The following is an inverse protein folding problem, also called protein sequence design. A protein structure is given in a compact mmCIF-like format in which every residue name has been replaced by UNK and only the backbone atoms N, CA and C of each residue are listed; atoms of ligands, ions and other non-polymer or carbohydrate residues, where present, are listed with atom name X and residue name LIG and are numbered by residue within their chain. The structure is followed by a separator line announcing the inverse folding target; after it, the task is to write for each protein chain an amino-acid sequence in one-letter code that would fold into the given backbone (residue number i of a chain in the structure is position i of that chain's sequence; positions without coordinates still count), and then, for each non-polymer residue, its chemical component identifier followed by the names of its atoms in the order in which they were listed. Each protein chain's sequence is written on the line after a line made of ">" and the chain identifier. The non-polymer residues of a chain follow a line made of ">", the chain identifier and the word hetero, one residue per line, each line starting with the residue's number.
data_IF_247415278988
#
_entry.id   IF_247415278988
#
_cell.length_a   1.000
_cell.length_b   1.000
_cell.length_c   1.000
_cell.angle_alpha   90.00
_cell.angle_beta   90.00
_cell.angle_gamma   90.00
#
_symmetry.space_group_name_H-M   'P 1'
#
loop_
_entity.id
_entity.type
_entity.pdbx_description
1 polymer ?
#
# COMPACT_ATOMS: atom_id res chain seq x y z
N UNK A 1 10.96 14.22 -6.37
CA UNK A 1 11.07 13.53 -5.48
C UNK A 1 11.08 14.71 -3.63
N UNK A 2 11.84 15.11 -4.22
CA UNK A 2 12.27 16.93 -2.53
C UNK A 2 11.00 17.08 -2.56
N UNK A 3 10.45 17.69 -3.25
CA UNK A 3 8.98 18.51 -3.27
C UNK A 3 7.75 17.30 -2.49
N UNK A 4 8.00 16.14 -2.83
CA UNK A 4 6.89 15.12 -2.12
C UNK A 4 6.93 14.97 -0.74
N UNK A 5 8.06 14.54 -0.44
CA UNK A 5 9.05 14.70 1.07
C UNK A 5 8.60 16.43 1.91
N UNK A 6 8.69 16.88 1.23
CA UNK A 6 8.86 18.25 1.95
C UNK A 6 6.98 18.59 2.26
N UNK A 7 6.45 17.88 1.06
CA UNK A 7 4.69 17.93 1.43
C UNK A 7 4.00 16.80 2.14
N UNK A 8 4.49 16.06 2.49
CA UNK A 8 4.25 15.30 3.63
C UNK A 8 4.63 15.38 4.84
N UNK A 9 5.74 15.77 5.06
CA UNK A 9 5.77 16.60 6.30
C UNK A 9 4.68 17.62 6.97
N UNK A 10 3.65 18.48 6.05
CA UNK A 10 3.36 19.21 6.30
C UNK A 10 1.84 18.86 7.31
N UNK A 11 0.80 17.47 6.58
CA UNK A 11 -0.14 16.65 7.01
C UNK A 11 0.25 15.96 8.18
N UNK A 12 -0.05 16.34 9.31
CA UNK A 12 -0.56 15.61 10.85
C UNK A 12 -1.68 14.95 10.38
N UNK A 13 -0.94 13.63 10.08
CA UNK A 13 -2.05 12.67 10.54
C UNK A 13 -3.04 12.17 12.00
N UNK A 14 -4.01 12.87 12.36
CA UNK A 14 -4.87 12.41 13.32
C UNK A 14 -5.73 11.45 12.70
N UNK A 15 -5.23 10.35 13.71
CA UNK A 15 -6.12 8.65 13.78
C UNK A 15 -7.42 9.11 13.99
N UNK A 16 -8.29 8.45 13.28
CA UNK A 16 -9.69 8.29 13.87
C UNK A 16 -9.45 6.84 14.43
N UNK A 17 -9.55 6.25 15.97
CA UNK A 17 -9.84 5.21 16.25
C UNK A 17 -11.42 4.54 16.20
N UNK A 18 -11.45 3.75 15.37
CA UNK A 18 -13.00 3.10 15.74
C UNK A 18 -12.63 1.56 16.15
N UNK A 19 -13.42 1.56 17.53
CA UNK A 19 -13.64 0.40 18.03
C UNK A 19 -14.76 -0.65 17.25
N UNK A 20 -14.63 -1.86 17.29
CA UNK A 20 -15.38 -2.54 16.34
C UNK A 20 -15.06 -3.96 16.52
N UNK A 21 -15.89 -4.78 17.00
CA UNK A 21 -15.06 -6.33 17.17
C UNK A 21 -15.46 -7.20 16.63
N UNK A 22 -14.49 -8.11 16.68
CA UNK A 22 -13.93 -9.66 15.70
C UNK A 22 -15.80 -10.69 15.38
N UNK A 23 -15.56 -10.33 13.97
CA UNK A 23 -16.08 -11.30 13.76
C UNK A 23 -15.88 -11.60 12.13
N UNK A 24 -14.99 -13.08 12.49
CA UNK A 24 -14.07 -14.11 11.16
C UNK A 24 -15.75 -14.24 10.43
N UNK A 25 -16.02 -13.61 9.50
CA UNK A 25 -16.21 -14.27 8.39
C UNK A 25 -16.08 -14.16 6.81
N UNK A 26 -15.16 -15.31 6.25
CA UNK A 26 -14.73 -14.93 4.91
C UNK A 26 -15.64 -15.02 3.74
N UNK A 27 -17.28 -14.11 3.74
CA UNK A 27 -17.78 -13.25 3.08
C UNK A 27 -19.10 -12.30 3.75
N UNK A 28 -18.14 -11.59 4.14
CA UNK A 28 -19.46 -10.53 4.70
C UNK A 28 -19.53 -9.41 3.67
N UNK A 29 -18.97 -9.68 2.40
CA UNK A 29 -19.18 -8.99 1.20
C UNK A 29 -19.01 -9.53 -0.29
N UNK A 30 -19.83 -10.93 -0.66
CA UNK A 30 -19.67 -11.24 -1.76
C UNK A 30 -19.38 -11.00 -3.09
N UNK A 31 -19.70 -9.66 -2.92
CA UNK A 31 -19.95 -8.99 -4.59
C UNK A 31 -18.68 -8.26 -4.61
N UNK A 32 -17.68 -7.82 -3.57
CA UNK A 32 -16.69 -7.33 -3.42
C UNK A 32 -15.58 -7.83 -4.18
N UNK A 33 -14.70 -7.66 -5.11
CA UNK A 33 -13.81 -8.12 -5.94
C UNK A 33 -12.48 -7.02 -5.50
N UNK A 34 -11.36 -8.08 -5.61
CA UNK A 34 -10.19 -7.32 -5.73
C UNK A 34 -9.73 -6.17 -6.56
N UNK A 35 -8.71 -5.61 -6.97
CA UNK A 35 -8.27 -4.90 -7.84
C UNK A 35 -7.10 -5.30 -8.60
N UNK A 36 -6.98 -4.87 -9.76
CA UNK A 36 -6.12 -5.21 -10.60
C UNK A 36 -4.77 -4.30 -10.26
N UNK A 37 -3.68 -5.15 -10.42
CA UNK A 37 -2.19 -4.67 -9.80
C UNK A 37 -1.77 -3.59 -11.15
N UNK A 38 -1.65 -2.98 -10.99
CA UNK A 38 -0.99 -1.69 -11.73
C UNK A 38 0.48 -1.43 -11.68
N UNK A 39 1.83 -2.76 -12.40
CA UNK A 39 2.48 -2.66 -12.00
C UNK A 39 3.59 -3.03 -13.14
N UNK A 40 4.76 -2.91 -13.23
CA UNK A 40 5.92 -3.45 -14.36
C UNK A 40 7.22 -3.32 -13.86
N UNK A 41 7.79 -3.91 -14.77
CA UNK A 41 9.55 -3.52 -14.70
C UNK A 41 10.00 -1.74 -14.72
N UNK A 42 11.13 -1.13 -14.11
CA UNK A 42 11.16 -0.34 -13.98
C UNK A 42 10.47 0.49 -13.28
N UNK A 43 9.88 0.88 -12.54
CA UNK A 43 9.08 1.70 -11.59
C UNK A 43 9.72 2.49 -10.87
N UNK A 44 9.35 3.94 -10.99
CA UNK A 44 9.90 4.56 -10.40
C UNK A 44 9.50 5.22 -8.68
N UNK A 45 8.40 4.54 -9.37
CA UNK A 45 7.59 4.46 -7.68
C UNK A 45 6.36 3.62 -7.67
N UNK A 46 6.24 2.56 -6.33
CA UNK A 46 5.22 2.06 -6.40
C UNK A 46 4.29 2.27 -4.90
N UNK A 47 3.27 2.52 -5.40
CA UNK A 47 2.54 2.70 -4.20
C UNK A 47 2.01 1.43 -3.49
N UNK A 48 1.83 0.93 -1.87
CA UNK A 48 1.54 -0.35 -1.51
C UNK A 48 0.10 0.34 -0.47
N UNK A 49 -1.03 0.17 -1.13
CA UNK A 49 -2.01 0.06 -0.66
C UNK A 49 -2.68 -0.79 0.79
N UNK A 50 -3.51 -0.97 1.47
CA UNK A 50 -3.24 -1.80 3.18
C UNK A 50 -4.51 -3.08 1.97
N UNK A 51 -5.61 -2.61 1.88
CA UNK A 51 -6.29 -3.43 1.24
C UNK A 51 -7.65 -2.58 0.24
N UNK A 52 -8.59 -2.82 -0.92
CA UNK A 52 -9.25 -2.37 -1.40
C UNK A 52 -10.86 -1.91 -0.45
N UNK A 53 -10.96 -0.81 -0.36
CA UNK A 53 -12.15 -0.09 0.44
C UNK A 53 -13.05 -0.53 -0.50
N UNK A 54 -14.74 -0.64 -0.26
CA UNK A 54 -15.79 -0.79 -0.49
C UNK A 54 -15.77 -0.41 -1.92
N UNK A 55 -15.99 1.12 -1.98
CA UNK A 55 -16.14 1.90 -3.19
C UNK A 55 -15.05 1.76 -3.84
N UNK A 56 -13.23 1.21 -3.77
CA UNK A 56 -12.76 1.14 -4.53
C UNK A 56 -12.92 0.22 -5.39
N UNK A 57 -13.27 -1.18 -4.52
CA UNK A 57 -13.92 -2.55 -4.93
C UNK A 57 -14.92 -2.61 -6.01
N UNK A 58 -15.99 -1.42 -5.35
CA UNK A 58 -17.11 -1.67 -6.72
C UNK A 58 -16.89 -1.08 -8.26
N UNK A 59 -15.74 0.22 -8.02
CA UNK A 59 -15.64 1.06 -9.03
C UNK A 59 -14.51 0.30 -9.75
N UNK A 60 -13.80 -1.00 -9.65
CA UNK A 60 -12.38 -1.20 -9.72
C UNK A 60 -11.68 -0.29 -10.08
N UNK A 61 -11.03 0.96 -9.11
CA UNK A 61 -10.61 1.78 -8.98
C UNK A 61 -9.98 1.75 -7.73
N UNK A 62 -8.38 2.66 -7.41
CA UNK A 62 -7.53 2.57 -6.20
C UNK A 62 -8.22 4.04 -6.10
N UNK A 63 -8.43 3.95 -4.64
CA UNK A 63 -8.62 5.26 -4.04
C UNK A 63 -10.39 6.25 -4.34
N UNK A 64 -10.82 4.95 -4.94
CA UNK A 64 -12.23 5.79 -5.38
C UNK A 64 -13.40 6.24 -4.61
N UNK A 65 -12.84 6.24 -3.15
CA UNK A 65 -13.82 6.85 -2.39
C UNK A 65 -13.06 8.27 -2.01
N UNK A 66 -14.42 9.63 -2.84
CA UNK A 66 -14.48 10.33 -2.94
C UNK A 66 -13.86 11.76 -1.50
N UNK A 67 -13.75 10.68 -0.58
CA UNK A 67 -13.26 11.31 1.06
C UNK A 67 -11.76 11.10 0.72
N UNK A 68 -10.97 9.89 -0.12
CA UNK A 68 -9.72 10.02 0.50
C UNK A 68 -9.08 10.78 -0.73
N UNK A 69 -8.01 11.23 0.20
CA UNK A 69 -7.06 12.43 -0.44
C UNK A 69 -5.81 12.08 -1.35
N UNK A 70 -5.63 10.37 -1.67
CA UNK A 70 -4.67 9.79 -2.42
C UNK A 70 -4.39 10.77 -3.86
N UNK A 71 -5.76 11.01 -4.71
CA UNK A 71 -5.40 11.86 -6.11
C UNK A 71 -5.30 13.18 -5.72
N UNK A 72 -5.75 13.52 -4.80
CA UNK A 72 -5.52 15.03 -4.75
C UNK A 72 -4.05 15.63 -4.16
N UNK A 73 -3.69 14.63 -3.53
CA UNK A 73 -2.20 14.63 -2.76
C UNK A 73 -1.10 14.03 -3.99
N UNK A 74 -1.59 13.51 -4.45
CA UNK A 74 -0.58 13.08 -6.28
C UNK A 74 -0.56 14.34 -6.46
N UNK A 75 -1.49 15.21 -7.08
CA UNK A 75 -1.37 15.98 -7.74
C UNK A 75 -1.01 17.55 -7.32
N UNK A 76 -1.43 18.23 -5.71
CA UNK A 76 -0.85 18.94 -5.15
C UNK A 76 0.70 18.81 -4.82
N UNK A 77 1.04 17.51 -4.47
CA UNK A 77 2.37 17.47 -4.33
C UNK A 77 3.49 18.04 -5.61
N UNK A 78 3.13 18.35 -6.53
CA UNK A 78 4.09 18.37 -7.62
C UNK A 78 4.66 16.70 -8.08
N UNK A 79 4.06 15.15 -7.41
CA UNK A 79 4.46 14.36 -8.15
C UNK A 79 4.65 13.70 -9.29
N UNK A 80 3.21 14.63 -9.99
CA UNK A 80 2.66 14.58 -11.45
C UNK A 80 2.27 16.10 -11.78
N UNK A 81 2.57 16.67 -13.10
CA UNK A 81 2.05 18.04 -13.62
C UNK A 81 0.65 18.27 -13.73
N UNK A 82 -0.02 17.05 -13.82
CA UNK A 82 -1.26 17.40 -14.32
C UNK A 82 -2.07 16.61 -13.03
N UNK A 83 -3.70 17.20 -12.82
CA UNK A 83 -4.62 16.52 -12.52
C UNK A 83 -4.97 15.57 -12.86
N UNK A 84 -5.22 14.25 -11.67
CA UNK A 84 -5.30 12.89 -11.82
C UNK A 84 -6.55 12.63 -11.30
N UNK A 85 -7.67 11.45 -11.16
CA UNK A 85 -8.15 10.75 -11.00
C UNK A 85 -7.99 9.29 -10.86
N UNK A 86 -9.08 8.56 -10.12
CA UNK A 86 -9.26 6.94 -9.84
C UNK A 86 -9.42 6.76 -11.21
N UNK A 87 -9.51 7.45 -12.58
CA UNK A 87 -9.40 6.09 -13.66
C UNK A 87 -7.96 6.69 -14.69
N UNK A 88 -6.66 6.84 -13.69
CA UNK A 88 -5.63 7.43 -14.62
C UNK A 88 -4.79 6.61 -13.94
N UNK A 89 -4.75 5.08 -13.40
CA UNK A 89 -4.02 4.22 -13.24
C UNK A 89 -3.07 3.67 -14.11
N UNK A 90 -3.38 3.30 -15.60
CA UNK A 90 -2.62 3.31 -16.21
C UNK A 90 -2.00 4.22 -16.80
N UNK A 91 -2.53 5.57 -16.81
CA UNK A 91 -1.85 6.35 -17.39
C UNK A 91 -0.76 7.00 -16.30
N UNK A 92 -0.89 6.50 -14.85
CA UNK A 92 0.41 6.73 -13.79
C UNK A 92 1.24 5.36 -14.10
N UNK A 93 1.09 4.18 -14.69
CA UNK A 93 2.02 3.75 -15.16
C UNK A 93 2.60 3.65 -15.88
N UNK A 94 2.03 4.35 -17.41
CA UNK A 94 3.04 4.18 -18.64
C UNK A 94 3.59 5.29 -18.42
N UNK A 95 2.97 6.45 -17.98
CA UNK A 95 3.70 7.71 -18.25
C UNK A 95 4.47 8.03 -17.81
N UNK A 96 4.42 8.30 -16.11
CA UNK A 96 5.24 8.42 -15.01
C UNK A 96 5.93 7.26 -14.53
N UNK A 97 5.66 5.70 -15.03
CA UNK A 97 6.25 4.75 -14.15
C UNK A 97 5.94 4.74 -12.85
N UNK A 98 4.59 5.13 -12.43
CA UNK A 98 4.33 5.15 -10.97
C UNK A 98 3.33 3.77 -10.79
N UNK A 99 3.06 2.49 -10.17
CA UNK A 99 2.21 1.36 -10.05
C UNK A 99 1.51 1.90 -8.47
N UNK A 100 0.65 0.58 -8.59
CA UNK A 100 -0.20 0.26 -7.35
C UNK A 100 -0.79 -1.20 -7.25
N UNK A 101 -0.24 -1.25 -6.16
CA UNK A 101 -0.77 -2.87 -5.38
C UNK A 101 -1.78 -2.62 -3.89
N UNK A 102 -2.15 -3.37 -3.77
CA UNK A 102 -2.57 -3.80 -2.62
C UNK A 102 -1.75 -4.73 -1.52
N UNK A 103 -1.29 -4.22 -0.38
CA UNK A 103 -0.75 -5.29 0.52
C UNK A 103 -1.94 -6.70 0.86
N UNK A 104 -2.93 -6.91 1.16
CA UNK A 104 -3.83 -7.43 1.05
C UNK A 104 -4.99 -7.57 0.16
N UNK A 105 -5.26 -8.73 -1.03
CA UNK A 105 -5.99 -8.13 -2.14
C UNK A 105 -7.48 -8.04 -2.07
N UNK A 106 -8.13 -8.90 -0.43
CA UNK A 106 -9.40 -8.89 -0.15
C UNK A 106 -9.85 -7.75 0.08
N UNK A 107 -10.97 -7.26 -0.38
CA UNK A 107 -11.73 -5.92 -0.10
C UNK A 107 -12.22 -6.22 1.33
N UNK A 108 -12.66 -5.21 2.14
CA UNK A 108 -13.04 -4.81 3.50
C UNK A 108 -13.87 -3.61 3.58
N UNK A 109 -14.54 -3.46 4.41
CA UNK A 109 -14.79 -2.08 5.13
C UNK A 109 -13.96 -1.41 5.59
N UNK A 110 -13.03 -2.18 6.68
CA UNK A 110 -12.21 -1.62 7.69
C UNK A 110 -11.37 -2.62 7.31
N UNK A 111 -10.03 -1.95 8.22
CA UNK A 111 -8.86 -2.46 8.38
C UNK A 111 -8.62 -3.45 9.48
N UNK A 112 -9.74 -2.93 10.50
CA UNK A 112 -9.91 -3.96 11.49
C UNK A 112 -10.59 -5.45 11.27
N UNK A 113 -11.33 -5.69 10.29
CA UNK A 113 -11.97 -6.81 9.39
C UNK A 113 -10.82 -7.91 8.76
N UNK A 114 -9.33 -7.58 8.83
CA UNK A 114 -8.51 -8.14 8.25
C UNK A 114 -7.52 -9.27 9.56
N UNK A 115 -7.35 -10.26 8.86
CA UNK A 115 -6.57 -11.48 10.03
C UNK A 115 -5.15 -11.10 10.05
N UNK A 116 -4.68 -11.31 11.18
CA UNK A 116 -2.88 -11.15 11.40
C UNK A 116 -2.42 -12.15 9.94
N UNK A 117 -3.00 -13.48 9.96
CA UNK A 117 -2.61 -14.81 8.85
C UNK A 117 -2.97 -13.97 7.31
N UNK A 118 -3.85 -13.06 7.68
CA UNK A 118 -3.89 -12.15 5.60
C UNK A 118 -3.00 -11.28 5.85
N UNK A 119 -2.47 -10.79 6.94
CA UNK A 119 -0.89 -9.43 6.69
C UNK A 119 0.15 -10.47 6.54
N UNK A 120 0.48 -11.63 6.81
CA UNK A 120 1.01 -12.41 6.86
C UNK A 120 1.47 -13.55 5.40
N UNK A 121 0.70 -13.73 5.11
CA UNK A 121 0.19 -13.72 4.02
C UNK A 121 0.27 -12.50 2.53
N UNK A 122 -0.14 -11.50 2.52
CA UNK A 122 0.27 -10.45 2.26
C UNK A 122 1.65 -10.04 1.75
N UNK A 123 2.43 -9.87 3.29
CA UNK A 123 3.88 -9.78 3.81
C UNK A 123 4.46 -11.16 2.50
N UNK A 124 4.13 -12.25 2.44
CA UNK A 124 4.69 -13.00 1.45
C UNK A 124 5.09 -12.38 -0.11
N UNK A 125 3.73 -12.06 -0.35
CA UNK A 125 3.30 -11.99 -1.85
C UNK A 125 3.89 -10.73 -2.02
N UNK A 126 3.84 -9.75 -1.14
CA UNK A 126 4.70 -8.24 -1.90
C UNK A 126 6.04 -8.51 -1.82
N UNK A 127 6.77 -9.32 -0.72
CA UNK A 127 8.11 -9.89 -1.15
C UNK A 127 8.42 -10.11 -2.18
N UNK A 128 7.80 -11.03 -2.78
CA UNK A 128 8.02 -12.13 -4.44
C UNK A 128 7.51 -10.81 -5.51
N UNK A 129 6.60 -10.09 -5.12
CA UNK A 129 6.67 -8.87 -6.06
C UNK A 129 7.56 -8.05 -6.22
N UNK A 130 8.33 -7.66 -5.25
CA UNK A 130 8.84 -6.52 -5.11
C UNK A 130 10.36 -7.40 -5.46
N UNK A 131 10.91 -8.43 -5.19
CA UNK A 131 11.86 -9.23 -5.58
C UNK A 131 12.09 -9.09 -7.19
N UNK A 132 10.55 -9.44 -7.75
CA UNK A 132 10.78 -9.44 -9.26
C UNK A 132 10.95 -8.01 -9.45
N UNK A 133 9.91 -6.75 -10.04
CA UNK A 133 9.85 -5.92 -9.97
C UNK A 133 10.51 -4.83 -9.84
N UNK A 134 11.41 -4.90 -8.50
CA UNK A 134 12.58 -4.11 -8.20
C UNK A 134 12.09 -2.48 -8.20
N UNK A 135 11.36 -2.06 -8.05
CA UNK A 135 10.47 -0.33 -8.05
C UNK A 135 12.01 0.25 -7.38
N UNK A 136 11.74 1.49 -7.60
CA UNK A 136 13.02 2.61 -7.72
C UNK A 136 12.49 3.43 -5.78
N UNK A 137 11.42 3.35 -5.68
CA UNK A 137 11.05 3.78 -4.66
C UNK A 137 9.72 3.37 -3.91
N UNK A 138 9.20 2.59 -2.80
CA UNK A 138 8.43 1.49 -2.39
C UNK A 138 7.58 3.25 -1.51
N UNK A 139 6.20 3.36 -1.83
CA UNK A 139 5.85 3.91 -0.84
C UNK A 139 4.24 3.01 0.22
N UNK A 140 4.39 2.78 1.07
CA UNK A 140 3.61 2.25 1.86
C UNK A 140 2.34 3.20 2.26
N UNK A 141 1.26 2.91 1.84
CA UNK A 141 0.36 4.50 1.73
C UNK A 141 -0.47 3.68 2.96
N UNK A 142 -0.09 3.81 4.41
CA UNK A 142 -0.30 3.29 5.46
C UNK A 142 0.46 3.32 6.53
N UNK A 143 0.23 3.20 7.79
CA UNK A 143 1.51 2.64 8.71
C UNK A 143 1.61 1.19 9.01
N UNK A 144 -0.06 0.61 8.92
CA UNK A 144 0.20 -0.71 9.41
C UNK A 144 0.50 -2.10 7.83
N UNK A 145 0.65 -1.50 6.81
CA UNK A 145 1.54 -2.67 6.08
C UNK A 145 2.76 -2.36 6.08
N UNK A 146 3.48 -1.03 6.17
CA UNK A 146 4.98 -1.26 6.71
C UNK A 146 5.04 -1.49 7.51
N UNK A 147 4.41 -1.87 8.84
CA UNK A 147 4.39 -2.48 10.30
C UNK A 147 4.57 -3.95 10.19
N UNK A 148 4.04 -4.48 9.15
CA UNK A 148 3.08 -5.47 9.21
C UNK A 148 4.65 -6.53 8.58
N UNK A 149 5.09 -5.59 6.91
CA UNK A 149 6.12 -5.84 6.89
C UNK A 149 7.47 -6.13 6.88
N UNK A 150 7.71 -5.40 7.47
CA UNK A 150 9.58 -5.25 8.91
C UNK A 150 8.93 -5.73 9.74
N UNK A 151 7.68 -6.43 10.31
CA UNK A 151 7.17 -6.47 11.82
C UNK A 151 7.99 -5.84 12.67
N UNK A 152 7.48 -4.20 12.78
CA UNK A 152 8.35 -3.71 13.76
C UNK A 152 6.61 -3.03 14.32
N UNK A 153 7.08 -2.82 15.44
CA UNK A 153 6.15 -2.32 16.33
C UNK A 153 5.16 -0.72 16.21
N UNK A 154 6.53 0.50 16.09
CA UNK A 154 6.47 1.43 15.47
C UNK A 154 6.97 2.26 14.57
N UNK A 155 6.94 2.67 13.61
CA UNK A 155 7.56 3.61 12.56
C UNK A 155 7.28 5.27 12.59
N UNK A 156 8.03 5.92 12.18
CA UNK A 156 7.37 7.22 11.59
C UNK A 156 6.71 7.32 10.01
N UNK A 157 6.39 8.74 9.79
CA UNK A 157 6.14 8.90 8.78
C UNK A 157 6.93 9.35 7.88
N UNK A 158 7.20 8.93 6.46
CA UNK A 158 8.28 9.88 5.65
C UNK A 158 9.19 8.75 5.36
N UNK A 159 10.59 9.61 5.00
CA UNK A 159 11.57 8.23 4.54
C UNK A 159 11.59 7.49 5.78
N UNK A 160 12.19 6.51 5.30
CA UNK A 160 12.89 5.07 6.52
C UNK A 160 14.15 4.85 5.97
N UNK A 161 15.24 4.68 7.12
CA UNK A 161 16.56 4.49 7.26
C UNK A 161 16.53 2.85 6.12
N UNK A 162 16.04 2.44 6.46
CA UNK A 162 15.95 0.72 6.01
C UNK A 162 15.52 0.95 4.86
N UNK A 163 16.31 0.59 3.36
CA UNK A 163 16.20 -0.24 2.45
C UNK A 163 14.61 -1.35 2.81
N UNK A 164 13.44 -1.43 1.84
CA UNK A 164 12.77 -2.84 1.99
C UNK A 164 14.12 -3.81 1.36
N UNK A 165 14.85 -3.47 0.06
CA UNK A 165 15.60 -4.91 -0.33
C UNK A 165 16.73 -5.75 0.70
N UNK A 166 17.29 -4.60 2.10
CA UNK A 166 18.36 -5.05 2.83
C UNK A 166 17.24 -5.91 3.88
N UNK A 167 15.77 -5.66 4.17
CA UNK A 167 15.32 -6.20 4.69
C UNK A 167 14.44 -8.10 4.34
N UNK A 168 14.73 -8.49 3.05
CA UNK A 168 15.09 -9.50 2.86
C UNK A 168 16.09 -10.23 2.99
N UNK A 169 17.37 -10.06 2.94
CA UNK A 169 18.06 -10.57 3.37
C UNK A 169 18.09 -11.06 4.92
N UNK A 170 18.10 -10.71 5.87
CA UNK A 170 17.54 -10.86 7.32
C UNK A 170 16.66 -12.51 7.47
N UNK A 171 15.34 -12.23 7.05
CA UNK A 171 14.63 -13.42 7.04
C UNK A 171 15.25 -14.90 6.74
N UNK A 172 15.46 -14.52 5.65
CA UNK A 172 16.89 -16.08 5.62
C UNK A 172 17.43 -16.93 6.38
N UNK A 173 18.61 -16.05 6.81
CA UNK A 173 19.78 -16.00 7.72
C UNK A 173 19.03 -16.39 9.04
N UNK A 174 18.00 -16.19 9.55
CA UNK A 174 17.53 -16.48 10.84
C UNK A 174 16.71 -17.62 10.98
N UNK A 175 16.77 -17.91 9.41
CA UNK A 175 15.67 -19.60 9.87
C UNK A 175 17.46 -21.09 9.95
N UNK A 176 18.41 -20.50 9.01
CA UNK A 176 19.33 -21.50 9.15
C UNK A 176 19.98 -21.47 10.89
N UNK A 177 19.95 -20.46 11.31
CA UNK A 177 20.89 -20.46 12.44
C UNK A 177 20.15 -21.39 13.91
N UNK A 178 18.64 -21.60 13.67
CA UNK A 178 17.63 -22.72 14.85
C UNK A 178 17.27 -24.01 14.18
N UNK A 179 18.50 -24.90 13.89
CA UNK A 179 18.22 -26.42 13.62
C UNK A 179 19.13 -27.19 14.33
#
# INVERSE_FOLDING_TARGET
>A
MENFMAFISKYEYKSVVTKDRHTSSTKKYPELLPLPEYIKDDLNLLFIGINPGIQSSLKQHYYANPINHFWKCIYESGLVPEKVDCTKEEHLLHKYSIGMINYIERPSRSVSEISQQEFNSGRQRIERLLNRYKPKVICFNGKKPYLSFFNSQKADYGQQDKGVFDAFHKSSSEKISKK
#
